data_IF_158863112134
#
_entry.id   IF_158863112134
#
_cell.length_a   1.000
_cell.length_b   1.000
_cell.length_c   1.000
_cell.angle_alpha   90.00
_cell.angle_beta   90.00
_cell.angle_gamma   90.00
#
_symmetry.space_group_name_H-M   'P 1'
#
loop_
_entity.id
_entity.type
_entity.pdbx_description
1 polymer ?
#
# COMPACT_ATOMS: atom_id res chain seq x y z
N UNK A 1 -11.39 -5.31 -0.49
CA UNK A 1 -9.99 -5.35 -0.80
C UNK A 1 -9.29 -3.96 -0.88
N UNK A 2 -10.09 -3.01 -0.46
CA UNK A 2 -9.17 -1.77 0.32
C UNK A 2 -9.57 -1.62 1.89
N UNK A 3 -9.79 -2.16 2.62
CA UNK A 3 -9.29 -2.31 3.89
C UNK A 3 -7.44 -2.02 4.20
N UNK A 4 -7.20 -2.78 2.94
CA UNK A 4 -5.93 -2.87 2.70
C UNK A 4 -5.30 -1.58 2.02
N UNK A 5 -5.92 -0.10 1.68
CA UNK A 5 -5.02 0.73 0.92
C UNK A 5 -4.23 1.62 1.76
N UNK A 6 -4.74 1.53 3.57
CA UNK A 6 -4.00 1.85 4.61
C UNK A 6 -2.96 0.74 5.32
N UNK A 7 -4.01 -0.15 5.89
CA UNK A 7 -3.12 -1.59 5.85
C UNK A 7 -2.61 -2.56 5.29
N UNK A 8 -2.75 -1.99 3.83
CA UNK A 8 -2.01 -2.33 2.50
C UNK A 8 -0.74 -1.28 2.33
N UNK A 9 -0.72 -0.48 2.51
CA UNK A 9 0.73 0.46 2.36
C UNK A 9 1.52 0.02 3.40
N UNK A 10 1.04 -0.33 4.82
CA UNK A 10 1.83 -0.67 5.76
C UNK A 10 2.04 -2.58 4.85
N UNK A 11 1.56 -3.23 4.63
CA UNK A 11 1.34 -4.64 3.95
C UNK A 11 2.02 -4.70 2.47
N UNK A 12 2.23 -2.96 2.22
CA UNK A 12 2.87 -3.01 0.29
C UNK A 12 4.29 -2.57 0.86
N UNK A 13 4.45 -1.96 1.43
CA UNK A 13 6.45 -1.88 2.27
C UNK A 13 6.76 -2.91 2.35
N UNK A 14 6.19 -3.99 3.46
CA UNK A 14 6.67 -5.09 3.92
C UNK A 14 7.03 -6.42 2.86
N UNK A 15 6.03 -6.36 2.28
CA UNK A 15 6.38 -7.12 0.78
C UNK A 15 7.10 -7.00 0.07
N UNK A 16 6.95 -5.93 -0.48
CA UNK A 16 8.54 -5.23 -1.13
C UNK A 16 9.75 -5.36 -0.72
N UNK A 17 10.17 -5.53 0.67
CA UNK A 17 11.83 -6.01 0.70
C UNK A 17 11.90 -7.28 1.18
N UNK A 18 10.21 -8.30 1.57
CA UNK A 18 10.32 -9.41 1.32
C UNK A 18 10.43 -10.49 -0.18
N UNK A 19 10.05 -9.48 -0.89
CA UNK A 19 9.78 -9.68 -2.29
C UNK A 19 11.56 -9.85 -2.94
N UNK A 20 12.53 -8.71 -2.62
CA UNK A 20 13.54 -8.65 -2.80
C UNK A 20 14.78 -9.89 -2.11
N UNK A 21 14.11 -9.90 -0.61
CA UNK A 21 14.43 -11.20 0.30
C UNK A 21 14.22 -12.60 -0.82
N UNK A 22 12.77 -12.55 -0.92
CA UNK A 22 12.56 -14.23 -1.62
C UNK A 22 13.50 -14.28 -2.66
N UNK A 23 14.10 -13.26 -3.54
CA UNK A 23 14.72 -13.40 -4.75
C UNK A 23 16.19 -14.25 -4.26
N UNK A 24 16.61 -13.49 -2.76
CA UNK A 24 17.87 -14.27 -2.32
C UNK A 24 17.01 -15.91 -1.37
N UNK A 25 15.83 -15.93 -0.85
CA UNK A 25 16.06 -17.02 -0.54
C UNK A 25 15.02 -18.36 -1.54
N UNK A 26 14.98 -17.66 -2.55
CA UNK A 26 14.81 -18.87 -3.60
C UNK A 26 16.21 -19.78 -3.96
N UNK A 27 17.02 -19.87 -3.38
CA UNK A 27 18.34 -20.24 -3.96
C UNK A 27 18.94 -20.85 -3.20
N UNK A 28 18.06 -20.77 -2.00
CA UNK A 28 17.71 -21.95 -0.34
C UNK A 28 17.22 -23.47 -0.22
N UNK A 29 16.10 -23.02 -1.22
CA UNK A 29 14.76 -24.34 -1.79
C UNK A 29 15.30 -25.20 -3.01
N UNK A 30 16.41 -26.18 -2.82
CA UNK A 30 16.88 -26.68 -3.89
C UNK A 30 15.13 -28.12 -4.57
N UNK A 31 14.54 -28.01 -3.89
CA UNK A 31 13.58 -29.03 -4.26
C UNK A 31 12.55 -28.08 -5.33
N UNK A 32 12.97 -26.65 -5.49
CA UNK A 32 11.71 -25.68 -6.16
C UNK A 32 11.56 -26.39 -7.55
N UNK A 33 10.96 -26.37 -8.23
CA UNK A 33 10.94 -26.91 -9.61
C UNK A 33 11.73 -25.86 -10.28
N UNK A 34 12.47 -26.47 -11.53
CA UNK A 34 13.40 -25.57 -12.35
C UNK A 34 12.72 -24.20 -13.11
N UNK A 35 11.99 -24.37 -13.13
CA UNK A 35 10.73 -23.24 -13.91
C UNK A 35 8.99 -23.49 -13.34
N UNK A 36 8.60 -22.40 -13.20
CA UNK A 36 7.33 -22.13 -12.36
C UNK A 36 7.01 -21.05 -12.89
N UNK A 37 5.64 -20.96 -13.75
CA UNK A 37 5.18 -19.69 -14.75
C UNK A 37 3.69 -19.77 -14.30
N UNK A 38 3.04 -18.35 -14.05
CA UNK A 38 1.83 -18.34 -13.75
C UNK A 38 1.06 -17.40 -14.76
N UNK A 39 0.08 -17.28 -15.32
CA UNK A 39 -1.01 -16.57 -15.90
C UNK A 39 -2.20 -16.24 -15.42
N UNK A 40 -2.63 -15.27 -14.65
CA UNK A 40 -4.09 -15.17 -14.15
C UNK A 40 -4.97 -13.90 -14.93
N UNK A 41 -6.17 -13.81 -15.14
CA UNK A 41 -6.87 -12.94 -15.76
C UNK A 41 -7.87 -12.50 -14.07
N UNK A 42 -8.58 -11.65 -14.12
CA UNK A 42 -9.43 -11.63 -13.25
C UNK A 42 -10.21 -9.95 -13.37
N UNK A 43 -11.36 -10.53 -12.97
CA UNK A 43 -12.36 -9.16 -12.62
C UNK A 43 -13.39 -9.14 -11.83
N UNK A 44 -13.43 -7.61 -10.97
CA UNK A 44 -14.06 -7.66 -9.53
C UNK A 44 -14.97 -6.23 -9.58
N UNK A 45 -15.90 -6.49 -8.49
CA UNK A 45 -16.61 -5.15 -8.03
C UNK A 45 -16.52 -5.29 -6.84
N UNK A 46 -16.67 -4.20 -6.28
CA UNK A 46 -16.83 -3.38 -5.31
C UNK A 46 -18.18 -2.29 -4.95
N UNK A 47 -18.73 -2.40 -3.99
CA UNK A 47 -20.14 -1.86 -3.75
C UNK A 47 -19.82 -1.11 -2.44
N UNK A 48 -20.60 -0.61 -2.23
CA UNK A 48 -21.68 0.20 -0.58
C UNK A 48 -21.09 1.86 -0.64
N UNK A 49 -21.47 2.19 0.76
CA UNK A 49 -21.48 3.94 1.18
C UNK A 49 -20.48 3.86 2.18
N UNK A 50 -19.82 2.50 2.80
CA UNK A 50 -18.75 2.60 3.71
C UNK A 50 -17.38 2.71 2.76
N UNK A 51 -17.25 4.25 2.85
CA UNK A 51 -16.25 4.19 1.73
C UNK A 51 -15.26 5.98 2.41
N UNK A 52 -14.10 5.97 1.74
CA UNK A 52 -13.55 7.52 2.10
C UNK A 52 -14.15 8.24 0.58
N UNK A 53 -14.02 9.45 0.68
CA UNK A 53 -14.38 10.04 -0.41
C UNK A 53 -13.66 10.02 -1.59
N UNK A 54 -12.38 9.79 -1.77
CA UNK A 54 -11.95 9.35 -3.03
C UNK A 54 -12.49 8.08 -3.94
N UNK A 55 -12.75 7.47 -2.84
CA UNK A 55 -13.81 6.42 -3.76
C UNK A 55 -14.95 6.26 -3.92
N UNK A 56 -15.34 5.72 -4.81
CA UNK A 56 -16.81 5.11 -5.76
C UNK A 56 -17.59 5.11 -4.85
N UNK A 57 -18.98 4.51 -4.56
CA UNK A 57 -20.15 3.84 -4.65
C UNK A 57 -20.12 2.65 -5.05
N UNK A 58 -19.80 2.50 -6.42
CA UNK A 58 -19.71 1.28 -7.05
C UNK A 58 -18.38 1.32 -7.59
N UNK A 59 -17.51 0.46 -7.54
CA UNK A 59 -16.24 0.46 -8.80
C UNK A 59 -16.03 -1.28 -9.42
N UNK A 60 -15.67 -0.95 -10.54
CA UNK A 60 -15.08 -2.34 -10.85
C UNK A 60 -14.07 -2.41 -11.77
N UNK A 61 -12.99 -3.44 -11.41
CA UNK A 61 -11.81 -3.94 -11.85
C UNK A 61 -11.63 -5.13 -12.70
N UNK A 62 -10.79 -4.56 -13.95
CA UNK A 62 -10.32 -6.17 -14.77
C UNK A 62 -9.02 -5.79 -14.61
N UNK A 63 -8.12 -6.67 -14.88
CA UNK A 63 -6.58 -7.20 -14.86
C UNK A 63 -6.63 -8.70 -15.51
N UNK A 64 -5.11 -8.38 -15.54
CA UNK A 64 -4.04 -9.68 -15.80
C UNK A 64 -2.82 -9.63 -15.83
N UNK A 65 -1.87 -10.60 -14.98
CA UNK A 65 -0.81 -10.86 -14.74
C UNK A 65 -0.23 -12.23 -15.33
N UNK A 66 0.88 -12.33 -15.17
CA UNK A 66 1.65 -12.98 -15.58
C UNK A 66 3.34 -13.47 -14.85
N UNK A 67 3.54 -13.82 -14.20
CA UNK A 67 4.59 -14.34 -13.26
C UNK A 67 5.61 -15.39 -14.04
N UNK A 68 6.65 -15.66 -13.28
CA UNK A 68 7.66 -16.70 -13.62
C UNK A 68 8.96 -16.31 -12.93
N UNK A 69 9.69 -17.78 -12.28
CA UNK A 69 10.27 -18.28 -11.81
C UNK A 69 11.47 -19.03 -12.23
N UNK A 70 12.55 -18.76 -13.01
CA UNK A 70 13.38 -19.38 -13.87
C UNK A 70 14.43 -19.97 -13.02
N UNK A 71 14.80 -21.45 -12.67
CA UNK A 71 16.44 -21.54 -12.20
C UNK A 71 17.26 -22.13 -12.75
N UNK A 72 18.30 -21.05 -12.50
CA UNK A 72 20.24 -22.04 -13.94
C UNK A 72 20.59 -22.35 -12.53
N UNK A 73 21.71 -22.90 -13.28
CA UNK A 73 23.16 -23.63 -12.41
C UNK A 73 23.24 -22.63 -11.23
N UNK A 74 23.44 -21.54 -11.64
CA UNK A 74 24.43 -20.35 -10.69
C UNK A 74 23.11 -18.84 -10.33
N UNK A 75 22.16 -19.04 -11.51
CA UNK A 75 21.08 -17.87 -11.38
C UNK A 75 20.19 -17.96 -11.54
N UNK A 76 19.37 -17.27 -10.39
CA UNK A 76 17.72 -17.80 -10.51
C UNK A 76 17.15 -16.47 -10.99
N UNK A 77 16.07 -16.20 -11.80
CA UNK A 77 15.80 -14.96 -12.60
C UNK A 77 14.12 -15.20 -12.29
N UNK A 78 13.94 -13.73 -11.53
CA UNK A 78 12.71 -13.84 -11.57
C UNK A 78 11.48 -12.61 -12.77
N UNK A 79 10.46 -12.90 -12.69
CA UNK A 79 10.00 -11.60 -13.43
C UNK A 79 7.97 -11.60 -13.25
N UNK A 80 7.66 -10.47 -13.46
CA UNK A 80 6.09 -10.55 -13.24
C UNK A 80 5.70 -9.40 -14.05
N UNK A 81 4.15 -9.20 -14.86
CA UNK A 81 3.80 -7.93 -15.37
C UNK A 81 2.44 -8.46 -15.32
N UNK A 82 1.89 -6.92 -15.19
CA UNK A 82 0.77 -7.42 -14.73
C UNK A 82 0.20 -5.73 -14.99
N UNK A 83 -1.29 -5.61 -15.33
CA UNK A 83 -2.00 -4.97 -16.21
C UNK A 83 -3.42 -4.68 -15.17
N UNK A 84 -3.89 -3.43 -14.67
CA UNK A 84 -4.97 -3.46 -14.41
C UNK A 84 -6.05 -2.16 -14.27
N UNK A 85 -7.39 -2.20 -14.82
CA UNK A 85 -8.00 -1.08 -15.24
C UNK A 85 -9.03 -0.79 -14.29
N UNK A 86 -9.35 -0.01 -13.49
CA UNK A 86 -10.22 0.15 -12.10
C UNK A 86 -11.09 1.63 -12.55
N UNK A 87 -12.09 1.46 -12.60
CA UNK A 87 -13.18 2.44 -12.89
C UNK A 87 -14.37 2.67 -11.58
N UNK A 88 -14.40 4.05 -11.02
CA UNK A 88 -15.25 3.99 -9.97
C UNK A 88 -16.32 5.26 -10.39
N UNK A 89 -17.36 5.18 -9.55
CA UNK A 89 -18.86 6.32 -10.12
C UNK A 89 -18.83 7.00 -8.14
N UNK A 90 -19.61 7.82 -8.51
CA UNK A 90 -19.74 9.66 -7.51
C UNK A 90 -18.20 9.18 -6.94
N UNK A 91 -16.97 9.29 -7.31
CA UNK A 91 -15.56 9.58 -6.50
C UNK A 91 -15.11 11.02 -6.50
N UNK A 92 -14.82 11.38 -5.33
CA UNK A 92 -14.37 12.98 -4.97
C UNK A 92 -12.69 13.30 -4.68
N UNK A 93 -12.68 14.49 -4.50
CA UNK A 93 -11.65 14.66 -3.57
C UNK A 93 -10.50 14.78 -4.31
N UNK A 94 -9.29 13.92 -3.61
CA UNK A 94 -7.99 13.70 -4.53
C UNK A 94 -8.24 13.70 -6.22
N UNK A 95 -7.17 14.71 -6.92
CA UNK A 95 -6.93 14.27 -8.16
C UNK A 95 -5.42 13.26 -8.81
N UNK A 96 -4.91 12.77 -7.33
CA UNK A 96 -3.66 12.37 -7.56
C UNK A 96 -3.93 10.45 -7.64
N UNK A 97 -2.79 9.69 -8.23
CA UNK A 97 -3.25 8.31 -8.33
C UNK A 97 -3.76 7.36 -7.20
N UNK A 98 -2.44 8.05 -6.03
CA UNK A 98 -2.54 7.17 -4.85
C UNK A 98 -3.31 8.45 -3.57
N UNK A 99 -3.97 8.83 -3.53
CA UNK A 99 -4.43 9.78 -2.76
C UNK A 99 -3.96 9.52 -0.98
N UNK A 100 -3.26 10.26 -0.24
CA UNK A 100 -2.68 10.58 1.16
C UNK A 100 -1.34 9.72 0.89
N UNK A 101 -0.74 9.58 -0.18
CA UNK A 101 0.71 9.28 -0.84
C UNK A 101 1.50 10.06 -0.46
N UNK A 102 1.05 11.23 -0.54
CA UNK A 102 2.05 12.80 -0.55
C UNK A 102 1.59 13.54 0.67
N UNK A 103 2.62 14.31 0.86
CA UNK A 103 1.81 15.28 2.35
C UNK A 103 1.06 16.28 1.70
N UNK A 104 0.39 16.66 0.31
CA UNK A 104 -0.27 17.38 0.14
C UNK A 104 -1.13 16.53 -0.54
N UNK A 105 -2.25 17.50 -1.28
CA UNK A 105 -3.16 16.95 -2.31
C UNK A 105 -3.97 17.89 -3.36
N UNK A 106 -4.08 17.52 -3.96
CA UNK A 106 -4.91 18.22 -5.49
C UNK A 106 -6.58 17.89 -5.34
N UNK A 107 -7.52 18.49 -3.99
CA UNK A 107 -8.73 18.07 -4.67
C UNK A 107 -9.65 19.15 -5.45
N UNK A 108 -10.98 18.15 -5.56
CA UNK A 108 -12.22 18.60 -6.35
C UNK A 108 -13.46 18.00 -5.40
N UNK A 109 -14.38 19.26 -5.74
CA UNK A 109 -15.67 18.27 -5.21
C UNK A 109 -16.66 18.01 -5.84
N UNK A 110 -16.58 17.75 -7.07
CA UNK A 110 -17.44 17.80 -7.95
C UNK A 110 -17.65 15.90 -8.43
N UNK A 111 -18.94 15.39 -8.04
CA UNK A 111 -18.58 13.59 -8.09
C UNK A 111 -18.72 13.57 -9.34
N UNK A 112 -18.04 12.43 -9.89
CA UNK A 112 -17.86 11.77 -11.17
C UNK A 112 -17.56 10.61 -11.09
N UNK A 113 -17.19 9.67 -12.62
CA UNK A 113 -16.67 8.73 -13.00
C UNK A 113 -15.23 8.89 -13.30
N UNK A 114 -13.96 8.26 -12.49
CA UNK A 114 -12.92 8.16 -12.91
C UNK A 114 -12.32 6.65 -12.68
N UNK A 115 -11.62 6.61 -13.76
CA UNK A 115 -10.91 5.58 -14.14
C UNK A 115 -9.52 5.30 -13.91
N UNK A 116 -8.61 4.42 -13.69
CA UNK A 116 -7.15 4.44 -13.54
C UNK A 116 -6.97 2.94 -14.27
N UNK A 117 -5.93 2.97 -14.89
CA UNK A 117 -4.95 2.71 -15.51
C UNK A 117 -4.02 1.89 -14.85
N UNK A 118 -3.34 1.05 -14.74
CA UNK A 118 -2.03 0.74 -13.91
C UNK A 118 -1.18 -0.52 -14.46
N UNK A 119 -0.09 -0.16 -15.07
CA UNK A 119 0.95 -1.03 -15.49
C UNK A 119 2.23 -1.32 -14.38
N UNK A 120 2.18 -2.80 -14.19
CA UNK A 120 3.90 -2.85 -13.47
C UNK A 120 4.87 -4.11 -13.95
N UNK A 121 5.84 -3.85 -13.96
CA UNK A 121 6.80 -4.56 -14.75
C UNK A 121 7.59 -4.79 -13.25
N UNK A 122 7.94 -5.92 -13.13
CA UNK A 122 9.17 -6.97 -12.11
C UNK A 122 10.11 -7.79 -12.48
N UNK A 123 11.27 -7.29 -12.62
CA UNK A 123 12.46 -8.46 -13.03
C UNK A 123 13.43 -8.43 -12.05
N UNK A 124 14.13 -9.84 -11.28
CA UNK A 124 15.25 -9.78 -10.91
C UNK A 124 15.63 -11.24 -10.98
N UNK A 125 17.12 -11.18 -10.31
CA UNK A 125 17.76 -12.11 -10.80
C UNK A 125 19.45 -12.26 -8.83
N UNK A 126 19.30 -13.06 -8.44
CA UNK A 126 20.49 -13.23 -7.93
C UNK A 126 20.66 -14.74 -8.48
N UNK A 127 22.16 -14.27 -8.34
CA UNK A 127 23.81 -15.27 -9.14
C UNK A 127 24.30 -15.70 -7.89
N UNK A 128 25.29 -16.96 -7.86
CA UNK A 128 26.33 -17.15 -7.62
C UNK A 128 27.34 -16.90 -7.26
N UNK A 129 28.20 -16.12 -6.23
CA UNK A 129 29.50 -15.58 -6.51
C UNK A 129 30.75 -16.68 -5.83
N UNK A 130 30.20 -17.69 -5.54
CA UNK A 130 31.32 -18.41 -4.74
C UNK A 130 31.74 -17.62 -4.01
N UNK A 131 32.04 -18.93 -2.63
CA UNK A 131 32.81 -18.61 -1.44
C UNK A 131 31.52 -18.31 -0.54
N UNK A 132 30.49 -18.34 -0.29
CA UNK A 132 29.45 -18.20 0.32
C UNK A 132 29.02 -16.77 0.04
N UNK A 133 28.91 -16.05 -1.11
CA UNK A 133 28.51 -14.86 -1.64
C UNK A 133 27.76 -15.05 -2.66
N UNK A 134 26.41 -14.43 -2.24
CA UNK A 134 25.51 -13.78 -3.20
C UNK A 134 24.97 -13.15 -3.55
N UNK A 135 25.00 -12.34 -5.31
CA UNK A 135 24.39 -10.95 -5.15
C UNK A 135 23.08 -10.91 -6.08
N UNK A 136 22.75 -10.37 -5.82
CA UNK A 136 20.72 -9.69 -6.35
C UNK A 136 20.44 -8.75 -7.13
N UNK A 137 19.76 -8.52 -7.97
CA UNK A 137 19.41 -7.24 -8.57
C UNK A 137 18.01 -7.03 -8.58
N UNK A 138 16.78 -6.44 -8.02
CA UNK A 138 15.63 -6.40 -8.44
C UNK A 138 15.17 -4.75 -8.79
N UNK A 139 14.46 -4.73 -10.15
CA UNK A 139 14.19 -4.00 -10.74
C UNK A 139 12.04 -3.56 -11.04
N UNK A 140 11.65 -3.20 -10.62
CA UNK A 140 10.18 -2.49 -10.41
C UNK A 140 10.02 -1.51 -10.95
N UNK A 141 9.01 -1.39 -11.63
CA UNK A 141 8.77 -0.13 -12.65
C UNK A 141 7.02 -0.17 -13.09
N UNK A 142 6.43 0.73 -12.41
CA UNK A 142 5.02 1.16 -12.47
C UNK A 142 4.23 2.17 -13.44
N UNK A 143 3.53 2.11 -14.16
CA UNK A 143 3.34 3.51 -14.53
C UNK A 143 1.66 3.51 -14.70
N UNK A 144 1.22 4.47 -14.08
CA UNK A 144 -0.57 4.87 -13.86
C UNK A 144 -1.09 5.61 -15.14
N UNK A 145 -2.28 5.98 -15.14
CA UNK A 145 -3.34 6.98 -15.36
C UNK A 145 -4.39 7.20 -14.70
N UNK A 146 -4.69 8.13 -14.74
CA UNK A 146 -5.66 8.36 -13.52
C UNK A 146 -6.68 9.14 -14.54
N UNK A 147 -7.93 9.47 -15.00
CA UNK A 147 -8.77 10.33 -15.98
C UNK A 147 -9.62 10.44 -15.56
N UNK A 148 -10.46 11.14 -15.59
CA UNK A 148 -11.90 12.27 -14.87
C UNK A 148 -12.40 13.00 -16.13
N UNK A 149 -13.30 12.24 -16.77
CA UNK A 149 -13.84 13.04 -18.25
C UNK A 149 -15.28 13.75 -18.15
N UNK A 150 -15.58 13.87 -16.87
CA UNK A 150 -16.96 15.16 -16.55
C UNK A 150 -16.53 15.83 -16.01
N UNK A 151 -17.20 16.99 -15.55
CA UNK A 151 -16.86 18.53 -14.76
C UNK A 151 -15.84 18.64 -13.88
N UNK A 152 -14.82 19.21 -13.97
CA UNK A 152 -13.70 19.20 -13.57
C UNK A 152 -12.55 17.56 -14.49
N UNK A 153 -12.32 18.33 -15.51
CA UNK A 153 -12.03 17.07 -16.37
C UNK A 153 -10.35 17.29 -15.87
N UNK A 154 -9.79 16.19 -14.94
CA UNK A 154 -8.45 16.33 -14.55
C UNK A 154 -7.87 14.33 -15.17
N UNK A 155 -6.62 14.72 -15.96
CA UNK A 155 -5.81 13.94 -15.84
C UNK A 155 -5.06 14.17 -14.32
N UNK A 156 -4.02 12.70 -14.19
CA UNK A 156 -3.17 12.14 -13.57
C UNK A 156 -2.39 11.11 -14.43
N UNK A 157 -0.80 11.16 -14.46
CA UNK A 157 0.10 10.58 -14.86
C UNK A 157 1.22 10.65 -14.13
N UNK A 158 1.64 8.80 -13.71
CA UNK A 158 2.27 8.38 -12.33
C UNK A 158 2.95 7.71 -13.02
N UNK A 159 4.52 7.85 -12.35
CA UNK A 159 5.88 6.35 -12.70
C UNK A 159 6.20 6.44 -11.19
N UNK A 160 6.55 4.88 -10.66
CA UNK A 160 7.70 4.59 -9.90
C UNK A 160 8.54 3.36 -10.31
N UNK A 161 9.43 3.95 -10.37
CA UNK A 161 10.98 3.12 -10.47
C UNK A 161 11.55 2.61 -9.03
N UNK A 162 11.40 1.56 -8.74
CA UNK A 162 12.45 1.09 -7.77
C UNK A 162 13.51 -0.07 -8.32
N UNK A 163 14.99 0.42 -7.55
CA UNK A 163 15.86 -1.10 -8.35
C UNK A 163 16.63 -1.38 -6.77
N UNK A 164 16.53 -1.92 -6.37
CA UNK A 164 17.24 -2.68 -5.24
C UNK A 164 18.71 -4.19 -5.69
N UNK A 165 19.58 -3.19 -5.55
CA UNK A 165 20.60 -4.40 -5.05
C UNK A 165 21.06 -5.18 -3.85
N UNK A 166 21.36 -6.31 -4.04
CA UNK A 166 21.54 -7.26 -2.84
C UNK A 166 22.96 -8.11 -2.75
N UNK A 167 23.32 -7.78 -1.78
CA UNK A 167 24.67 -8.81 -1.23
C UNK A 167 23.87 -9.90 -0.11
N UNK A 168 24.39 -11.23 -0.52
CA UNK A 168 24.09 -11.98 1.19
C UNK A 168 25.14 -13.19 1.33
N UNK A 169 25.32 -12.91 2.31
CA UNK A 169 26.31 -13.95 2.82
C UNK A 169 25.72 -14.87 3.04
N UNK A 170 25.97 -16.05 3.26
CA UNK A 170 25.66 -17.63 3.15
C UNK A 170 26.60 -18.32 4.33
N UNK A 171 26.10 -18.33 5.46
CA UNK A 171 27.07 -18.97 6.22
C UNK A 171 27.02 -20.61 7.19
N UNK A 172 26.04 -21.29 6.01
CA UNK A 172 25.56 -22.19 6.09
C UNK A 172 24.42 -22.50 4.83
N UNK A 173 23.82 -23.69 4.46
CA UNK A 173 22.87 -24.08 4.06
C UNK A 173 21.59 -23.57 3.67
N UNK A 174 21.37 -23.09 5.44
CA UNK A 174 20.14 -22.18 5.67
C UNK A 174 20.28 -20.96 6.59
N UNK A 175 21.51 -20.67 6.68
CA UNK A 175 21.34 -19.35 7.70
C UNK A 175 22.20 -18.52 6.63
N UNK A 176 21.73 -16.97 6.59
CA UNK A 176 23.02 -16.24 6.02
C UNK A 176 22.22 -14.98 6.54
N UNK A 177 23.45 -13.68 5.97
CA UNK A 177 23.04 -12.18 6.31
C UNK A 177 22.74 -11.43 4.68
N UNK A 178 21.49 -11.24 4.62
CA UNK A 178 21.75 -10.11 3.53
C UNK A 178 21.08 -8.42 3.70
N UNK A 179 22.09 -7.83 2.61
CA UNK A 179 22.18 -6.55 2.60
C UNK A 179 21.25 -5.78 1.11
N UNK A 180 20.27 -4.70 1.75
CA UNK A 180 19.93 -4.20 0.36
C UNK A 180 19.88 -3.09 0.30
N UNK A 181 20.43 -2.03 -0.95
CA UNK A 181 19.95 -0.89 -0.90
C UNK A 181 18.78 -0.51 -1.76
N UNK A 182 18.18 0.17 -1.35
CA UNK A 182 16.88 0.41 -2.60
C UNK A 182 16.95 2.14 -2.50
N UNK A 183 16.70 2.03 -4.00
CA UNK A 183 16.55 3.39 -4.81
C UNK A 183 15.19 3.43 -5.14
N UNK A 184 14.16 4.57 -5.45
CA UNK A 184 13.20 4.59 -5.53
C UNK A 184 12.94 5.91 -6.44
N UNK A 185 12.58 6.59 -6.82
CA UNK A 185 12.21 7.40 -8.19
C UNK A 185 10.43 7.26 -8.62
N UNK A 186 9.75 7.94 -7.86
CA UNK A 186 8.27 8.25 -7.88
C UNK A 186 8.04 9.91 -8.57
N UNK A 187 7.10 10.02 -9.39
CA UNK A 187 7.04 10.99 -10.04
C UNK A 187 5.09 10.67 -10.23
N UNK A 188 4.45 11.86 -10.41
CA UNK A 188 3.24 11.92 -10.45
C UNK A 188 2.87 13.63 -11.17
N UNK A 189 2.02 14.00 -12.26
CA UNK A 189 1.92 15.01 -13.03
C UNK A 189 0.27 15.30 -13.46
N UNK A 190 -0.49 15.82 -12.62
CA UNK A 190 -1.74 16.56 -12.76
C UNK A 190 -2.17 17.04 -13.71
N UNK A 191 -2.65 17.13 -14.35
CA UNK A 191 -3.20 18.19 -15.48
C UNK A 191 -4.60 18.35 -15.44
N UNK A 192 -4.82 19.37 -15.30
CA UNK A 192 -6.36 19.67 -15.11
C UNK A 192 -6.84 20.83 -16.03
N UNK A 193 -7.95 20.76 -16.61
CA UNK A 193 -8.77 21.66 -17.68
C UNK A 193 -10.11 21.88 -17.23
N UNK A 194 -9.84 23.12 -16.18
CA UNK A 194 -11.26 23.85 -15.88
C UNK A 194 -11.75 24.34 -16.75
N UNK A 195 -13.25 24.56 -16.36
CA UNK A 195 -14.52 25.33 -17.39
C UNK A 195 -14.26 26.47 -16.54
N UNK A 196 -15.38 27.44 -16.80
CA UNK A 196 -15.25 28.83 -16.07
C UNK A 196 -15.79 28.67 -15.24
N UNK A 197 -15.02 29.29 -13.72
CA UNK A 197 -15.90 29.02 -12.55
C UNK A 197 -15.52 28.11 -11.65
N UNK A 198 -14.83 26.85 -12.17
CA UNK A 198 -14.03 25.63 -11.41
C UNK A 198 -12.86 26.16 -10.68
N UNK A 199 -12.66 25.93 -10.01
CA UNK A 199 -12.12 26.03 -8.34
C UNK A 199 -11.07 25.00 -7.89
N UNK A 200 -9.84 24.30 -8.24
CA UNK A 200 -9.34 23.71 -7.22
C UNK A 200 -8.99 24.01 -5.60
N UNK A 201 -8.76 23.24 -5.13
CA UNK A 201 -8.27 23.25 -3.63
C UNK A 201 -6.84 22.67 -3.39
N UNK A 202 -6.03 22.92 -2.75
CA UNK A 202 -4.77 23.17 -2.91
C UNK A 202 -4.42 22.66 -1.38
N UNK A 203 -4.58 21.39 -0.77
CA UNK A 203 -4.49 20.62 0.49
C UNK A 203 -2.91 20.81 0.85
N UNK A 204 -2.54 21.39 1.81
CA UNK A 204 -1.54 21.71 2.37
C UNK A 204 -1.30 20.91 3.77
N UNK A 205 -2.29 19.90 3.97
CA UNK A 205 -2.27 19.31 4.75
C UNK A 205 -3.52 19.42 6.08
N UNK A 206 -4.30 18.18 6.35
CA UNK A 206 -5.28 18.12 7.48
C UNK A 206 -6.18 19.68 6.94
N UNK A 207 -6.40 19.60 5.73
CA UNK A 207 -7.36 20.24 4.41
C UNK A 207 -7.23 21.72 4.91
N UNK A 208 -5.70 22.40 5.23
CA UNK A 208 -5.25 23.47 4.99
C UNK A 208 -5.12 23.84 3.49
N UNK A 209 -5.61 24.52 3.05
CA UNK A 209 -5.16 25.03 1.58
C UNK A 209 -5.35 26.32 1.08
N UNK A 210 -5.14 26.56 0.10
CA UNK A 210 -5.54 27.64 -0.96
C UNK A 210 -6.44 26.95 -2.33
N UNK A 211 -7.40 27.83 -2.36
CA UNK A 211 -8.06 27.54 -3.92
C UNK A 211 -7.27 28.48 -5.15
N UNK A 212 -7.38 27.42 -6.61
CA UNK A 212 -6.38 27.76 -7.30
C UNK A 212 -7.28 27.91 -8.77
N UNK A 213 -7.09 28.56 -9.02
CA UNK A 213 -7.66 29.49 -10.59
C UNK A 213 -7.25 28.34 -11.55
N UNK A 214 -7.67 27.69 -12.43
CA UNK A 214 -7.36 26.70 -13.40
C UNK A 214 -5.86 26.44 -13.32
N UNK A 215 -5.15 25.79 -13.65
CA UNK A 215 -3.81 25.45 -14.49
C UNK A 215 -3.62 24.04 -15.36
N UNK A 216 -2.90 24.77 -15.87
CA UNK A 216 -2.39 23.66 -16.70
C UNK A 216 -1.74 22.30 -16.46
N UNK A 217 -0.82 22.54 -15.44
CA UNK A 217 -0.08 21.44 -15.11
C UNK A 217 0.58 21.06 -13.44
N UNK A 218 0.39 20.26 -12.62
CA UNK A 218 1.07 20.07 -10.71
C UNK A 218 1.80 18.79 -11.21
N UNK A 219 3.55 18.95 -11.42
CA UNK A 219 4.32 18.02 -11.44
C UNK A 219 4.96 18.21 -9.91
N UNK A 220 4.76 16.26 -9.52
CA UNK A 220 5.64 15.76 -8.25
C UNK A 220 6.24 14.91 -8.69
N UNK A 221 8.08 15.19 -8.14
CA UNK A 221 8.86 14.48 -8.35
C UNK A 221 9.46 13.78 -6.79
N UNK A 222 9.60 12.18 -6.04
CA UNK A 222 9.91 11.72 -4.94
C UNK A 222 10.99 11.06 -5.31
N UNK A 223 11.99 11.36 -4.87
CA UNK A 223 13.13 10.04 -4.81
C UNK A 223 13.26 10.35 -3.37
N UNK A 224 13.47 8.64 -3.11
CA UNK A 224 13.78 7.81 -2.00
C UNK A 224 15.13 6.90 -2.40
N UNK A 225 16.13 6.31 -0.78
CA UNK A 225 16.68 5.93 -1.00
C UNK A 225 17.02 5.19 0.49
N UNK A 226 17.24 3.71 0.68
CA UNK A 226 17.78 3.00 1.80
C UNK A 226 18.61 2.20 1.69
N UNK A 227 18.67 1.81 3.27
CA UNK A 227 19.38 0.54 3.51
C UNK A 227 18.50 -0.59 3.95
N UNK A 228 18.58 -1.88 3.80
CA UNK A 228 18.12 -2.86 4.29
C UNK A 228 19.05 -4.29 4.84
N UNK A 229 18.74 -4.45 5.68
CA UNK A 229 19.75 -5.84 6.17
C UNK A 229 18.83 -6.94 6.93
N UNK A 230 18.85 -8.10 6.89
CA UNK A 230 18.23 -9.20 6.84
C UNK A 230 19.43 -10.34 7.77
N UNK A 231 19.23 -10.95 8.69
CA UNK A 231 19.28 -12.20 9.17
C UNK A 231 18.14 -13.08 8.89
N UNK A 232 18.46 -14.47 8.39
CA UNK A 232 17.59 -15.60 8.12
C UNK A 232 18.31 -17.00 8.49
N UNK A 233 17.52 -17.65 9.10
CA UNK A 233 17.56 -18.88 9.18
C UNK A 233 16.58 -19.86 9.05
N UNK A 234 16.75 -21.17 9.53
CA UNK A 234 15.18 -22.16 9.45
C UNK A 234 14.19 -21.54 10.31
N UNK A 235 14.87 -20.93 11.17
CA UNK A 235 14.09 -21.11 12.71
C UNK A 235 13.57 -19.45 13.05
N UNK A 236 14.54 -18.70 12.78
CA UNK A 236 14.90 -17.44 12.76
C UNK A 236 14.75 -16.47 11.86
N UNK A 237 14.17 -15.30 11.66
CA UNK A 237 14.26 -14.28 10.83
C UNK A 237 14.26 -12.68 11.51
N UNK A 238 15.52 -11.92 11.30
CA UNK A 238 15.12 -10.64 11.83
C UNK A 238 15.89 -9.28 11.02
N UNK A 239 14.69 -8.20 10.54
CA UNK A 239 15.64 -7.27 9.77
C UNK A 239 15.26 -5.76 10.59
N UNK A 240 16.29 -4.95 9.52
CA UNK A 240 16.21 -3.37 9.70
C UNK A 240 16.21 -2.73 8.61
N UNK A 241 15.14 -2.12 8.43
CA UNK A 241 15.56 -1.21 7.12
C UNK A 241 15.51 0.06 7.78
N UNK A 242 16.04 0.65 6.75
CA UNK A 242 15.82 2.72 7.13
C UNK A 242 16.01 3.20 5.45
N UNK A 243 15.06 4.08 5.38
CA UNK A 243 14.54 4.82 3.95
C UNK A 243 14.84 6.32 4.28
N UNK A 244 15.21 6.97 3.54
CA UNK A 244 14.97 8.48 3.55
C UNK A 244 14.52 8.83 2.21
N UNK A 245 13.56 9.81 1.98
CA UNK A 245 13.25 10.66 1.11
C UNK A 245 13.22 12.05 0.44
N UNK A 246 13.42 12.52 -0.03
CA UNK A 246 12.93 13.94 -1.09
C UNK A 246 11.98 14.22 -2.04
N UNK A 247 11.59 14.86 -1.55
CA UNK A 247 10.16 15.10 -2.94
C UNK A 247 10.07 16.50 -2.95
N UNK A 248 9.78 17.06 -4.44
CA UNK A 248 10.01 18.29 -4.38
C UNK A 248 8.41 18.05 -5.52
N UNK A 249 8.03 19.39 -5.59
CA UNK A 249 6.22 20.18 -5.96
C UNK A 249 6.48 20.91 -6.36
N UNK A 250 5.58 21.64 -7.88
CA UNK A 250 5.02 23.15 -7.91
C UNK A 250 4.93 23.22 -9.31
N UNK A 251 4.49 24.19 -9.10
CA UNK A 251 3.99 24.53 -10.90
C UNK A 251 3.52 26.48 -10.99
N UNK A 252 3.60 26.84 -11.98
CA UNK A 252 3.16 28.30 -11.98
C UNK A 252 1.94 28.49 -11.46
N UNK A 253 2.00 29.70 -10.26
CA UNK A 253 0.53 30.00 -9.75
C UNK A 253 0.43 29.14 -8.25
N UNK A 254 1.09 28.05 -8.00
CA UNK A 254 0.90 27.02 -6.71
C UNK A 254 2.45 27.13 -5.81
N UNK A 255 3.49 27.74 -5.98
CA UNK A 255 4.85 27.98 -5.13
C UNK A 255 5.48 26.52 -5.45
N UNK A 256 6.25 26.65 -4.43
CA UNK A 256 7.30 25.53 -4.62
C UNK A 256 7.19 25.15 -3.51
N UNK A 257 7.37 23.51 -3.30
CA UNK A 257 6.99 22.53 -2.38
C UNK A 257 8.27 21.46 -1.69
N UNK A 258 8.74 21.23 -1.08
CA UNK A 258 9.66 20.14 -1.03
C UNK A 258 9.41 19.32 0.38
N UNK A 259 9.27 18.56 0.13
CA UNK A 259 8.59 17.41 1.30
C UNK A 259 10.05 16.06 1.73
N UNK A 260 10.80 16.07 2.65
CA UNK A 260 11.70 15.22 2.96
C UNK A 260 11.02 14.24 3.87
N UNK A 261 11.47 13.08 3.94
CA UNK A 261 10.78 12.19 5.28
C UNK A 261 11.74 11.54 5.02
N UNK A 262 11.05 10.19 5.85
CA UNK A 262 12.57 8.96 6.89
C UNK A 262 11.29 8.23 7.08
N UNK A 263 11.75 6.52 7.10
CA UNK A 263 11.07 5.43 7.52
C UNK A 263 11.96 4.68 8.38
N UNK A 264 11.81 3.76 9.21
CA UNK A 264 12.49 3.08 10.10
C UNK A 264 11.57 2.25 10.47
N UNK A 265 12.60 0.66 9.53
CA UNK A 265 11.56 -0.48 9.87
C UNK A 265 11.94 -1.18 10.70
N UNK A 266 11.92 -2.35 11.75
CA UNK A 266 12.27 -3.65 11.92
C UNK A 266 11.68 -4.42 12.38
N UNK A 267 11.48 -5.87 12.13
CA UNK A 267 10.97 -7.04 12.23
C UNK A 267 11.41 -8.15 13.10
N UNK A 268 11.28 -8.88 13.54
CA UNK A 268 11.35 -10.26 14.19
C UNK A 268 10.26 -11.47 14.15
N UNK A 269 10.77 -12.33 13.22
CA UNK A 269 10.12 -13.69 12.74
C UNK A 269 10.08 -15.45 13.65
N UNK A 270 10.04 -15.77 14.10
CA UNK A 270 10.21 -17.40 14.50
C UNK A 270 9.31 -18.21 14.23
N UNK A 271 10.06 -19.42 14.02
CA UNK A 271 8.83 -20.56 14.01
C UNK A 271 9.34 -21.65 14.53
N UNK A 272 9.23 -22.51 15.43
CA UNK A 272 9.00 -23.07 16.29
C UNK A 272 8.72 -24.73 16.04
N UNK A 273 8.99 -25.40 15.12
CA UNK A 273 8.88 -26.69 14.47
C UNK A 273 8.72 -27.43 15.74
N UNK A 274 6.98 -28.31 15.72
CA UNK A 274 7.22 -29.52 16.39
C UNK A 274 6.39 -30.57 15.19
N UNK A 275 6.21 -31.92 15.63
CA UNK A 275 6.08 -33.13 14.73
C UNK A 275 5.16 -32.91 13.98
N UNK A 276 4.13 -32.34 14.06
CA UNK A 276 2.88 -32.30 13.73
C UNK A 276 2.05 -30.39 13.05
N UNK A 277 2.59 -29.80 13.87
CA UNK A 277 2.67 -28.49 13.57
C UNK A 277 3.45 -27.96 13.75
N UNK A 278 3.96 -26.41 12.90
CA UNK A 278 4.91 -25.55 12.78
C UNK A 278 4.11 -24.17 13.86
N UNK A 279 4.69 -23.31 14.59
CA UNK A 279 4.25 -22.09 15.53
C UNK A 279 5.10 -21.13 14.53
N UNK A 280 4.23 -20.36 13.86
CA UNK A 280 4.66 -19.02 13.34
C UNK A 280 4.79 -17.63 14.45
N UNK A 281 5.77 -16.89 14.54
CA UNK A 281 5.44 -15.77 15.29
C UNK A 281 6.40 -14.93 14.44
N UNK A 282 5.61 -13.64 14.65
CA UNK A 282 6.12 -12.19 14.35
C UNK A 282 5.67 -11.06 14.68
N UNK A 283 6.99 -10.23 15.33
CA UNK A 283 7.09 -8.90 15.46
C UNK A 283 7.21 -7.79 14.70
N UNK A 284 6.82 -6.49 14.10
CA UNK A 284 7.59 -5.83 13.79
C UNK A 284 7.10 -4.35 14.17
N UNK A 285 8.00 -3.22 14.09
CA UNK A 285 7.77 -1.92 14.22
C UNK A 285 7.95 -1.43 13.28
N UNK A 286 7.30 0.05 12.60
CA UNK A 286 7.50 0.84 12.02
C UNK A 286 7.45 2.09 12.42
N UNK A 287 8.23 3.38 12.13
CA UNK A 287 8.14 4.54 12.19
C UNK A 287 8.54 5.40 10.69
N UNK A 288 7.59 6.29 11.16
CA UNK A 288 7.92 7.23 9.34
C UNK A 288 7.74 8.44 9.83
N UNK A 289 8.25 9.39 8.76
CA UNK A 289 7.96 10.92 9.01
C UNK A 289 8.00 11.86 8.11
N UNK A 290 6.88 12.48 7.60
CA UNK A 290 7.10 13.14 6.30
C UNK A 290 6.81 14.92 6.48
N UNK A 291 7.21 15.67 5.98
CA UNK A 291 6.87 17.07 6.16
C UNK A 291 7.02 17.70 5.07
N UNK A 292 5.75 18.70 4.77
CA UNK A 292 5.63 19.32 3.89
C UNK A 292 6.59 20.88 4.00
N UNK A 293 7.46 21.37 2.93
CA UNK A 293 7.70 23.02 3.35
C UNK A 293 7.53 23.65 2.34
N UNK A 294 6.90 24.91 2.63
CA UNK A 294 6.92 25.78 1.25
C UNK A 294 8.03 26.92 0.96
N UNK A 295 8.57 26.51 -0.15
CA UNK A 295 9.66 27.95 -0.69
C UNK A 295 9.65 29.21 0.10
N UNK A 296 10.45 29.94 0.74
CA UNK A 296 10.38 31.01 0.95
C UNK A 296 10.59 32.35 0.00
N UNK A 297 9.99 33.24 -0.64
CA UNK A 297 10.50 33.90 -1.62
C UNK A 297 11.30 34.93 -1.45
N UNK A 298 12.15 35.09 -2.29
CA UNK A 298 13.71 35.79 -2.13
C UNK A 298 14.77 34.56 -1.34
N UNK A 299 14.86 33.43 -1.68
CA UNK A 299 15.62 32.41 -1.16
C UNK A 299 15.96 32.26 -0.15
N UNK A 300 15.07 32.63 0.93
CA UNK A 300 15.74 32.80 2.21
C UNK A 300 15.42 31.39 3.24
N UNK A 301 14.47 30.58 1.97
CA UNK A 301 14.94 29.39 2.51
C UNK A 301 13.38 28.26 2.58
N UNK A 302 12.99 27.21 3.10
CA UNK A 302 11.87 26.87 3.41
C UNK A 302 11.23 26.89 4.82
N UNK A 303 9.91 26.99 4.71
CA UNK A 303 8.87 27.53 5.85
C UNK A 303 8.21 25.99 5.79
N UNK A 304 8.36 24.89 6.98
CA UNK A 304 7.30 24.21 7.62
C UNK A 304 6.03 24.15 7.29
N UNK A 305 5.42 23.27 6.78
CA UNK A 305 3.72 23.96 6.57
C UNK A 305 3.11 22.89 7.13
N UNK A 306 3.96 21.72 6.96
CA UNK A 306 2.65 20.47 7.90
C UNK A 306 4.41 19.43 7.88
N UNK A 307 3.49 18.71 9.25
CA UNK A 307 4.50 17.58 9.21
C UNK A 307 3.34 15.60 10.27
N UNK A 308 3.52 14.71 9.48
CA UNK A 308 2.89 13.75 9.44
C UNK A 308 4.15 12.77 10.26
N UNK A 309 3.83 12.51 11.45
CA UNK A 309 4.32 10.68 11.77
C UNK A 309 3.36 9.57 12.16
N UNK A 310 4.28 8.97 11.47
CA UNK A 310 3.67 7.08 11.70
C UNK A 310 4.15 6.26 12.56
N UNK A 311 3.02 5.88 13.05
CA UNK A 311 3.66 4.91 14.06
C UNK A 311 2.96 3.50 13.92
N UNK A 312 3.62 2.01 13.69
CA UNK A 312 2.73 1.21 13.75
C UNK A 312 3.38 -0.08 13.87
N UNK A 313 2.63 -0.99 14.40
CA UNK A 313 3.19 -2.66 15.82
C UNK A 313 2.48 -3.49 14.86
N UNK A 314 3.16 -4.24 14.81
CA UNK A 314 2.33 -5.88 14.38
C UNK A 314 2.62 -7.07 15.29
N UNK A 315 2.08 -7.53 15.51
CA UNK A 315 1.67 -9.01 16.03
C UNK A 315 1.26 -10.24 15.83
N UNK A 316 2.17 -10.27 14.91
CA UNK A 316 1.40 -12.42 14.43
C UNK A 316 1.67 -13.38 14.78
N UNK A 317 0.64 -14.20 15.19
CA UNK A 317 0.95 -15.71 15.60
C UNK A 317 -0.36 -16.82 14.81
N UNK A 318 0.72 -18.13 13.85
CA UNK A 318 0.01 -18.94 13.19
C UNK A 318 0.52 -20.02 13.97
N UNK A 319 -0.51 -21.30 13.36
CA UNK A 319 -0.11 -22.45 13.69
C UNK A 319 -0.57 -23.12 12.41
N UNK A 320 0.76 -23.70 11.56
CA UNK A 320 0.27 -24.84 10.31
C UNK A 320 0.67 -25.98 10.85
N UNK A 321 -0.79 -26.64 10.14
CA UNK A 321 -0.48 -28.21 10.39
C UNK A 321 0.26 -28.83 9.02
N UNK A 322 0.91 -29.90 9.21
CA UNK A 322 1.98 -30.44 8.64
C UNK A 322 0.93 -31.43 7.55
N UNK A 323 -0.14 -31.57 8.17
CA UNK A 323 -1.37 -32.62 7.60
C UNK A 323 -2.63 -32.66 8.05
N UNK A 324 -3.63 -33.10 7.48
CA UNK A 324 -4.98 -32.58 7.60
C UNK A 324 -5.66 -31.87 6.75
N UNK A 325 -6.90 -31.35 6.87
CA UNK A 325 -7.35 -30.60 5.87
C UNK A 325 -7.59 -29.15 6.74
N UNK A 326 -6.81 -28.76 7.72
CA UNK A 326 -6.86 -27.69 7.94
C UNK A 326 -4.97 -27.53 8.18
N UNK A 327 -5.10 -26.34 7.14
CA UNK A 327 -3.43 -26.06 6.95
C UNK A 327 -2.62 -24.92 7.91
N UNK A 328 -3.58 -24.17 8.04
CA UNK A 328 -3.38 -22.73 8.63
C UNK A 328 -4.69 -22.03 9.65
N UNK A 329 -4.00 -21.54 11.06
CA UNK A 329 -5.27 -20.53 11.93
C UNK A 329 -4.10 -19.87 12.18
N UNK A 330 -4.87 -18.65 12.21
CA UNK A 330 -4.10 -17.51 12.35
C UNK A 330 -4.67 -16.38 13.38
N UNK A 331 -3.87 -15.84 14.25
CA UNK A 331 -4.51 -14.38 14.63
C UNK A 331 -3.26 -13.25 14.13
N UNK A 332 -3.60 -12.01 14.20
CA UNK A 332 -3.14 -10.49 13.95
C UNK A 332 -3.73 -9.79 14.56
N UNK A 333 -2.57 -8.84 15.30
CA UNK A 333 -3.06 -7.71 16.10
C UNK A 333 -1.84 -6.24 15.49
N UNK A 334 -2.83 -5.62 15.24
CA UNK A 334 -2.13 -4.48 14.61
C UNK A 334 -2.54 -3.28 15.01
N UNK A 335 -1.56 -2.33 15.76
CA UNK A 335 -1.61 -1.11 16.25
C UNK A 335 -1.11 -0.20 15.25
N UNK A 336 -1.81 1.07 14.92
CA UNK A 336 -1.25 2.13 14.12
C UNK A 336 -1.38 3.58 14.59
N UNK A 337 -0.53 4.49 15.15
CA UNK A 337 -0.52 5.80 15.59
C UNK A 337 -0.08 6.83 14.57
N UNK A 338 -1.27 7.72 14.33
CA UNK A 338 -0.67 9.05 13.44
C UNK A 338 -0.92 10.58 14.07
N UNK A 339 -0.29 10.67 13.84
CA UNK A 339 -0.09 12.49 13.97
C UNK A 339 -0.06 13.33 13.15
N UNK A 340 -0.74 13.86 12.39
CA UNK A 340 -0.75 14.78 11.54
C UNK A 340 -1.01 16.65 11.86
N UNK A 341 0.00 16.91 11.92
CA UNK A 341 0.04 18.26 12.31
C UNK A 341 -0.15 19.53 10.75
N UNK A 342 -0.36 20.52 10.91
CA UNK A 342 -0.84 21.63 10.12
C UNK A 342 0.33 22.92 10.83
N UNK A 343 0.97 23.38 10.37
CA UNK A 343 1.92 25.08 11.03
C UNK A 343 1.91 25.68 10.47
N UNK A 344 1.07 26.07 9.10
CA UNK A 344 1.00 27.22 8.39
C UNK A 344 -0.24 27.35 7.63
N UNK A 345 -1.01 27.98 7.31
CA UNK A 345 -1.64 29.28 7.84
C UNK A 345 -1.77 29.08 9.53
N UNK A 346 -2.45 28.11 9.84
CA UNK A 346 -2.37 27.93 11.20
C UNK A 346 -2.26 26.82 11.77
N UNK A 347 -1.96 26.84 13.34
CA UNK A 347 -1.44 25.47 13.95
C UNK A 347 -2.65 24.83 14.14
N UNK A 348 -3.15 23.51 13.86
CA UNK A 348 -4.01 22.12 14.00
C UNK A 348 -2.79 20.92 14.17
N UNK A 349 -3.50 20.19 15.28
CA UNK A 349 -2.95 19.06 15.13
C UNK A 349 -3.98 18.24 15.37
N UNK A 350 -4.11 16.91 14.38
CA UNK A 350 -4.67 15.62 14.91
C UNK A 350 -3.91 14.21 15.66
N UNK A 351 -4.22 13.54 16.28
CA UNK A 351 -3.93 12.44 17.06
C UNK A 351 -4.79 11.57 16.73
N UNK A 352 -4.57 10.34 15.92
CA UNK A 352 -5.46 8.80 15.40
C UNK A 352 -4.68 7.82 15.95
N UNK A 353 -5.22 7.20 17.46
CA UNK A 353 -4.71 5.39 17.61
C UNK A 353 -5.62 4.48 16.91
N UNK A 354 -5.26 3.37 16.28
CA UNK A 354 -6.21 2.32 15.61
C UNK A 354 -5.40 1.16 15.78
N UNK A 355 -6.65 0.87 16.09
CA UNK A 355 -5.97 -0.55 16.51
C UNK A 355 -7.42 -2.22 15.71
N UNK A 356 -6.22 -2.91 15.14
CA UNK A 356 -6.87 -4.02 14.29
C UNK A 356 -6.34 -5.22 14.83
N UNK A 357 -7.47 -6.10 14.96
CA UNK A 357 -7.12 -7.88 15.42
C UNK A 357 -7.95 -8.47 14.20
N UNK A 358 -7.66 -9.56 13.74
CA UNK A 358 -7.62 -10.03 12.46
C UNK A 358 -7.92 -11.90 12.69
N UNK A 359 -8.56 -12.06 12.56
CA UNK A 359 -8.75 -14.07 12.56
C UNK A 359 -8.31 -14.50 11.45
N UNK A 360 -8.03 -15.72 10.71
CA UNK A 360 -7.56 -16.39 9.32
C UNK A 360 -7.47 -17.92 9.70
N UNK A 361 -8.15 -18.78 8.78
CA UNK A 361 -8.50 -20.19 8.64
C UNK A 361 -7.96 -20.49 7.09
N UNK A 362 -7.23 -21.29 7.40
CA UNK A 362 -6.82 -21.84 5.64
C UNK A 362 -7.12 -23.39 5.78
N UNK A 363 -8.20 -24.04 4.56
CA UNK A 363 -8.12 -25.58 4.28
C UNK A 363 -8.25 -25.61 2.82
N UNK A 364 -7.49 -27.45 3.45
CA UNK A 364 -7.21 -27.54 1.93
C UNK A 364 -7.87 -29.23 1.12
N UNK A 365 -9.16 -29.39 1.12
CA UNK A 365 -10.12 -30.10 0.54
C UNK A 365 -9.78 -31.08 -0.68
N UNK A 366 -8.44 -31.91 -0.69
CA UNK A 366 -8.42 -32.34 -2.27
C UNK A 366 -7.87 -31.27 -3.10
N UNK A 367 -8.76 -30.82 -4.52
CA UNK A 367 -8.75 -29.89 -5.45
C UNK A 367 -9.04 -28.71 -5.33
N UNK A 368 -9.65 -28.24 -3.43
CA UNK A 368 -10.15 -27.07 -3.32
C UNK A 368 -9.58 -26.65 -2.03
N UNK A 369 -9.35 -25.10 -2.19
CA UNK A 369 -8.27 -24.43 -0.99
C UNK A 369 -9.51 -23.43 -0.59
N UNK A 370 -9.73 -23.40 0.77
CA UNK A 370 -10.67 -22.40 0.95
C UNK A 370 -9.82 -21.70 2.34
N UNK A 371 -9.47 -20.05 2.09
CA UNK A 371 -8.92 -19.35 2.86
C UNK A 371 -10.19 -18.49 3.62
N UNK A 372 -10.27 -18.38 5.30
CA UNK A 372 -11.40 -17.51 5.71
C UNK A 372 -10.62 -16.44 6.91
N UNK A 373 -11.09 -15.22 6.65
CA UNK A 373 -10.48 -14.36 7.62
C UNK A 373 -11.83 -13.24 8.17
N UNK A 374 -11.70 -13.24 9.48
CA UNK A 374 -12.90 -12.25 9.96
C UNK A 374 -11.76 -11.14 10.55
N UNK A 375 -11.99 -9.70 10.52
CA UNK A 375 -11.50 -8.64 11.26
C UNK A 375 -12.42 -7.38 11.86
N UNK A 376 -11.67 -7.22 13.09
CA UNK A 376 -12.47 -6.23 13.72
C UNK A 376 -11.19 -4.66 13.90
N UNK A 377 -11.72 -3.73 13.41
CA UNK A 377 -11.09 -2.58 13.63
C UNK A 377 -11.36 -1.05 13.70
N UNK A 378 -10.70 -0.37 14.38
CA UNK A 378 -11.31 1.04 14.27
C UNK A 378 -10.56 1.78 15.16
N UNK A 379 -11.19 3.32 15.59
CA UNK A 379 -9.97 4.30 16.22
C UNK A 379 -10.22 3.95 17.86
N UNK A 380 -9.28 3.69 18.21
CA UNK A 380 -8.61 3.59 19.37
C UNK A 380 -9.14 5.17 20.30
N UNK A 381 -8.70 6.20 20.03
CA UNK A 381 -8.62 7.34 20.51
C UNK A 381 -8.23 8.33 19.49
N UNK A 382 -8.50 9.63 19.57
CA UNK A 382 -8.45 10.95 19.00
C UNK A 382 -8.07 12.22 19.37
N UNK A 383 -7.26 12.56 19.64
CA UNK A 383 -7.37 14.10 20.37
C UNK A 383 -6.64 14.73 18.96
N UNK A 384 -7.31 16.00 19.08
CA UNK A 384 -7.25 17.18 18.25
C UNK A 384 -7.28 18.27 18.99
N UNK A 385 -6.27 19.34 18.85
CA UNK A 385 -5.25 20.80 19.72
C UNK A 385 -5.72 21.33 18.36
N UNK A 386 -6.40 22.86 18.42
CA UNK A 386 -6.92 23.19 17.61
C UNK A 386 -6.87 24.66 18.42
N UNK A 387 -6.06 25.84 17.55
CA UNK A 387 -6.31 27.47 17.88
C UNK A 387 -7.56 28.31 18.23
N UNK A 388 -8.38 28.28 19.37
CA UNK A 388 -9.60 28.55 19.37
C UNK A 388 -10.20 29.77 18.40
N UNK A 389 -9.36 30.53 17.65
CA UNK A 389 -10.19 31.84 17.06
C UNK A 389 -10.25 31.38 15.54
N UNK A 390 -9.79 30.68 15.02
CA UNK A 390 -9.65 29.94 13.52
C UNK A 390 -10.84 28.98 12.87
N UNK A 391 -11.39 28.58 13.57
CA UNK A 391 -12.67 27.85 13.11
C UNK A 391 -13.98 28.29 11.87
N UNK A 392 -14.08 29.58 12.37
CA UNK A 392 -14.46 30.65 11.37
C UNK A 392 -14.75 30.82 9.68
N UNK A 393 -13.62 30.68 9.50
CA UNK A 393 -13.10 30.98 8.22
C UNK A 393 -12.69 29.64 7.31
N UNK A 394 -13.07 28.29 7.76
CA UNK A 394 -12.81 27.20 6.41
C UNK A 394 -14.33 27.07 5.55
N UNK A 395 -13.54 26.93 4.42
CA UNK A 395 -15.02 26.55 3.50
C UNK A 395 -15.82 25.73 4.13
N UNK A 396 -17.03 25.30 3.90
CA UNK A 396 -17.86 24.39 4.60
C UNK A 396 -17.39 23.10 4.12
N UNK A 397 -17.24 23.25 2.75
CA UNK A 397 -17.39 21.70 1.81
C UNK A 397 -15.75 21.30 2.38
N UNK A 398 -14.72 21.90 2.66
CA UNK A 398 -13.52 20.88 3.21
C UNK A 398 -13.83 20.52 4.32
N UNK A 399 -14.59 21.07 5.40
CA UNK A 399 -14.95 20.84 6.52
C UNK A 399 -15.30 19.43 6.81
N UNK A 400 -16.63 19.06 5.72
CA UNK A 400 -17.38 18.23 5.75
C UNK A 400 -16.49 17.26 5.04
N UNK A 401 -15.79 17.09 4.03
CA UNK A 401 -14.63 16.17 3.14
C UNK A 401 -13.97 15.72 4.26
N UNK A 402 -13.33 16.82 5.08
CA UNK A 402 -12.40 15.82 5.99
C UNK A 402 -13.36 15.36 7.12
N UNK A 403 -14.29 15.88 7.94
CA UNK A 403 -15.03 15.30 8.96
C UNK A 403 -15.76 13.71 8.51
N UNK A 404 -15.87 13.50 7.55
CA UNK A 404 -16.45 12.19 6.48
C UNK A 404 -14.92 11.29 6.60
N UNK A 405 -13.57 12.00 5.91
CA UNK A 405 -12.36 11.36 5.32
C UNK A 405 -12.30 10.86 7.20
N UNK A 406 -12.04 11.96 8.11
CA UNK A 406 -11.90 10.99 9.40
C UNK A 406 -13.08 10.04 10.59
N UNK A 407 -14.12 9.99 10.15
CA UNK A 407 -15.22 9.43 10.61
C UNK A 407 -14.56 8.22 9.78
N UNK A 408 -14.84 8.05 8.59
CA UNK A 408 -14.31 7.01 8.11
C UNK A 408 -13.40 5.74 8.68
N UNK A 409 -11.85 6.49 9.01
CA UNK A 409 -10.70 6.25 9.54
C UNK A 409 -11.05 5.74 10.63
N UNK A 410 -11.90 6.34 11.53
CA UNK A 410 -12.40 6.33 13.02
C UNK A 410 -13.59 5.14 13.59
N UNK A 411 -13.94 5.16 12.28
CA UNK A 411 -15.09 4.43 12.25
C UNK A 411 -15.15 2.68 13.21
N UNK A 412 -15.44 1.91 14.36
CA UNK A 412 -15.38 0.76 14.28
C UNK A 412 -15.75 0.15 13.65
N UNK A 413 -15.55 -0.82 12.77
CA UNK A 413 -15.86 -1.87 11.62
C UNK A 413 -15.71 -3.48 12.29
N UNK A 414 -16.66 -4.16 11.89
CA UNK A 414 -16.12 -5.74 11.58
C UNK A 414 -16.33 -5.67 10.31
N UNK A 415 -15.89 -6.91 10.26
CA UNK A 415 -15.40 -7.29 8.47
C UNK A 415 -15.16 -9.27 8.25
N UNK A 416 -15.77 -9.76 7.09
CA UNK A 416 -15.61 -11.37 6.85
C UNK A 416 -15.00 -11.33 5.45
N UNK A 417 -14.10 -12.17 4.76
CA UNK A 417 -13.83 -12.45 3.64
C UNK A 417 -13.33 -13.93 3.52
N UNK A 418 -13.13 -14.32 2.26
CA UNK A 418 -13.33 -15.78 2.11
C UNK A 418 -12.91 -15.88 0.70
N UNK A 419 -11.60 -16.37 0.25
CA UNK A 419 -10.98 -16.71 -0.75
C UNK A 419 -11.64 -18.70 -1.21
N UNK A 420 -12.43 -18.93 -2.06
CA UNK A 420 -12.04 -19.75 -2.70
C UNK A 420 -11.06 -20.16 -4.02
N UNK A 421 -10.40 -21.06 -4.32
CA UNK A 421 -9.64 -22.00 -4.83
C UNK A 421 -10.38 -23.04 -5.62
N UNK A 422 -10.00 -23.54 -6.52
CA UNK A 422 -10.38 -24.84 -7.18
C UNK A 422 -9.43 -25.19 -8.54
N UNK A 423 -8.28 -25.69 -8.22
CA UNK A 423 -7.61 -26.88 -8.83
C UNK A 423 -8.03 -27.69 -9.88
N UNK A 424 -8.25 -27.74 -10.93
CA UNK A 424 -8.82 -28.94 -11.82
C UNK A 424 -7.32 -29.71 -12.08
N UNK A 425 -6.05 -29.38 -12.00
CA UNK A 425 -5.08 -30.28 -11.71
C UNK A 425 -4.18 -29.66 -10.81
N UNK A 426 -3.63 -30.66 -10.09
CA UNK A 426 -2.59 -30.46 -8.62
C UNK A 426 -0.88 -30.91 -9.42
N UNK A 427 -0.13 -30.40 -9.08
CA UNK A 427 0.06 -28.58 -8.66
C UNK A 427 0.07 -28.12 -9.81
N UNK A 428 -0.29 -28.35 -11.11
CA UNK A 428 0.15 -27.03 -12.19
C UNK A 428 -1.09 -27.67 -12.84
N UNK A 429 -1.66 -26.83 -13.70
CA UNK A 429 -3.08 -26.69 -14.78
C UNK A 429 -3.91 -25.32 -14.36
N UNK A 430 -5.17 -25.34 -14.82
CA UNK A 430 -6.37 -24.37 -14.52
C UNK A 430 -6.56 -24.28 -13.20
N UNK A 431 -7.25 -22.87 -12.78
CA UNK A 431 -7.23 -22.58 -11.55
C UNK A 431 -8.39 -21.79 -11.56
N UNK A 432 -9.22 -21.68 -10.52
CA UNK A 432 -10.61 -20.94 -10.42
C UNK A 432 -10.27 -20.41 -8.98
N UNK A 433 -10.60 -19.52 -9.29
CA UNK A 433 -10.51 -18.60 -7.11
C UNK A 433 -11.44 -17.43 -7.60
N UNK A 434 -12.06 -17.25 -6.63
CA UNK A 434 -13.51 -16.47 -5.88
C UNK A 434 -13.46 -15.93 -4.74
N UNK A 435 -13.23 -14.64 -4.87
CA UNK A 435 -12.63 -13.79 -3.55
C UNK A 435 -14.00 -12.89 -3.09
N UNK A 436 -14.11 -12.90 -2.05
CA UNK A 436 -15.26 -11.80 -1.26
C UNK A 436 -14.83 -11.37 -0.40
N UNK A 437 -15.30 -10.33 0.05
CA UNK A 437 -15.45 -9.26 1.61
C UNK A 437 -16.49 -8.72 1.71
N UNK A 438 -17.07 -8.57 2.79
CA UNK A 438 -18.08 -7.58 3.75
C UNK A 438 -17.03 -7.14 4.56
N UNK A 439 -17.69 -5.89 4.72
CA UNK A 439 -17.42 -4.83 5.98
C UNK A 439 -18.07 -3.99 6.60
N UNK A 440 -18.97 -3.91 7.65
CA UNK A 440 -19.72 -3.47 8.42
C UNK A 440 -19.10 -2.51 9.40
N UNK A 441 -19.77 -0.66 9.06
CA UNK A 441 -18.91 -0.46 10.09
C UNK A 441 -19.77 0.23 11.15
N UNK A 442 -19.81 -0.18 12.84
CA UNK A 442 -20.62 -0.12 13.92
C UNK A 442 -21.25 1.25 14.31
N UNK A 443 -20.79 2.73 13.52
CA UNK A 443 -21.41 3.80 14.37
C UNK A 443 -20.87 4.48 13.46
N UNK A 444 -21.50 5.12 12.37
CA UNK A 444 -21.58 5.40 10.95
C UNK A 444 -22.48 7.24 11.53
N UNK A 445 -22.03 8.67 11.42
CA UNK A 445 -23.11 9.60 11.63
C UNK A 445 -22.33 10.61 10.49
N UNK A 446 -21.54 10.06 9.24
CA UNK A 446 -20.96 11.04 7.84
C UNK A 446 -21.24 10.62 7.02
N UNK A 447 -21.14 9.57 6.75
CA UNK A 447 -20.72 8.98 5.12
C UNK A 447 -21.92 8.25 4.71
N UNK A 448 -23.33 8.12 5.65
CA UNK A 448 -24.24 7.92 4.44
C UNK A 448 -24.53 6.02 3.98
N UNK A 449 -23.83 5.39 4.99
CA UNK A 449 -24.13 4.28 4.85
C UNK A 449 -23.04 2.98 5.64
N UNK A 450 -23.28 1.94 6.07
CA UNK A 450 -22.20 0.92 6.71
C UNK A 450 -21.77 -0.24 6.31
N UNK A 451 -22.43 -0.41 5.33
CA UNK A 451 -22.00 -1.64 4.66
C UNK A 451 -20.67 -1.07 3.51
N UNK A 452 -20.08 -2.19 3.20
CA UNK A 452 -19.13 -2.31 1.97
C UNK A 452 -18.65 -3.74 2.00
N UNK A 453 -19.40 -4.60 0.27
CA UNK A 453 -19.15 -5.58 -0.34
C UNK A 453 -18.15 -6.21 -1.66
N UNK A 454 -16.89 -6.55 -1.71
CA UNK A 454 -16.42 -6.69 -2.80
C UNK A 454 -16.34 -8.42 -2.96
N UNK A 455 -16.30 -8.30 -4.57
CA UNK A 455 -16.37 -9.88 -4.93
C UNK A 455 -15.34 -9.79 -6.17
N UNK A 456 -14.22 -10.93 -6.64
CA UNK A 456 -13.36 -10.59 -7.40
C UNK A 456 -13.33 -12.20 -7.97
N UNK A 457 -13.66 -12.16 -9.35
CA UNK A 457 -12.98 -13.58 -9.96
C UNK A 457 -12.21 -13.71 -10.58
N UNK A 458 -11.15 -14.79 -10.49
CA UNK A 458 -9.63 -14.97 -11.15
C UNK A 458 -9.85 -16.11 -11.65
N UNK A 459 -9.08 -16.60 -12.81
CA UNK A 459 -9.02 -17.69 -13.74
C UNK A 459 -7.26 -17.35 -13.95
N UNK A 460 -6.98 -18.52 -14.20
CA UNK A 460 -5.49 -18.59 -14.34
C UNK A 460 -4.45 -20.11 -14.75
N UNK A 461 -3.64 -20.46 -14.71
CA UNK A 461 -3.21 -21.04 -15.57
C UNK A 461 -1.67 -21.62 -14.91
N UNK A 462 -1.02 -22.54 -14.48
CA UNK A 462 -0.06 -22.17 -13.61
C UNK A 462 0.54 -23.73 -14.43
N UNK A 463 1.95 -23.70 -14.75
CA UNK A 463 2.75 -24.05 -16.15
C UNK A 463 3.61 -24.36 -15.26
#
# INVERSE_FOLDING_TARGET
MKLTSKVCLLGLLLPALLQAQEVGLLRLNPERPAKETKVALWGGVEEGWFRPTYEGSFQWSAGARAEGVKHGERTTWTGSVSLEQKTGYGKLSSMFQEPGYFPMDLLEFTPGMKSRETGRLEAGFVTDLGYEYAAGLKATFQAGYLGKQSNLRHSSFGMDLRVEPTLTYVMDDNMGLAFAYVFRLKTERVQVAPGEGDALFFDKGLRYGTYVDGTSAFPIREMSNGFGSRFYSEEVAAGLEWTWKRGQAGASGFGSYSFPGSAVSVFYEQVFQAEQVDHFFRVSYQRDRDQLRENIADGAGFAAVSDRLGRDAELKYEIRFLHGAVQRLGIALDGHRQVDRAMSPLWDQVKRNLGTAALSATFSLGAFELDLDALADGGLWRDRGRSKDETANMPYRQTEDWLRLMDYYMAPRVGAGGTLTYHFSSPKGLFVRLDGHWIHALNMTATGGQNRETATLRVGYHF
#
